data_IF_349109229023
#
_entry.id   IF_349109229023
#
_cell.length_a   1.000
_cell.length_b   1.000
_cell.length_c   1.000
_cell.angle_alpha   90.00
_cell.angle_beta   90.00
_cell.angle_gamma   90.00
#
_symmetry.space_group_name_H-M   'P 1'
#
loop_
_entity.id
_entity.type
_entity.pdbx_description
1 polymer ?
#
# COMPACT_ATOMS: atom_id res chain seq x y z
N UNK A 1 -1.85 14.49 -2.92
CA UNK A 1 -0.88 13.75 -2.15
C UNK A 1 -1.01 12.25 -2.99
N UNK A 2 -0.33 11.48 -3.53
CA UNK A 2 -0.67 10.14 -3.83
C UNK A 2 -0.26 8.79 -2.73
N UNK A 3 -0.84 8.17 -2.55
CA UNK A 3 -0.93 7.00 -1.56
C UNK A 3 -1.39 5.75 -2.09
N UNK A 4 -0.03 5.18 -1.59
CA UNK A 4 -0.26 3.30 -1.85
C UNK A 4 -1.07 2.33 -0.70
N UNK A 5 -2.10 1.96 -0.93
CA UNK A 5 -2.47 0.65 0.17
C UNK A 5 -2.32 -0.32 -0.11
N UNK A 6 -1.40 -0.99 0.68
CA UNK A 6 -0.92 -2.02 0.85
C UNK A 6 -1.72 -3.24 1.76
N UNK A 7 -2.63 -4.17 1.52
CA UNK A 7 -3.59 -4.84 2.04
C UNK A 7 -4.00 -5.59 1.51
N UNK A 8 -4.10 -7.14 2.30
CA UNK A 8 -4.37 -8.61 1.62
C UNK A 8 -5.91 -9.03 1.26
N UNK A 9 -6.39 -8.42 2.29
CA UNK A 9 -8.04 -8.36 2.09
C UNK A 9 -8.67 -6.96 1.07
N UNK A 10 -9.06 -7.67 -0.13
CA UNK A 10 -8.83 -7.00 -1.13
C UNK A 10 -10.42 -5.92 -0.85
N UNK A 11 -11.10 -6.20 -0.48
CA UNK A 11 -12.72 -5.28 -0.04
C UNK A 11 -12.10 -4.44 1.08
N UNK A 12 -11.14 -5.04 2.08
CA UNK A 12 -10.74 -3.14 3.19
C UNK A 12 -9.48 -2.75 2.67
N UNK A 13 -9.05 -3.00 0.90
CA UNK A 13 -7.84 -2.21 0.51
C UNK A 13 -8.80 -1.34 -0.14
N UNK A 14 -10.00 -1.79 -1.00
CA UNK A 14 -10.51 -0.98 -1.44
C UNK A 14 -11.66 -0.36 -0.84
N UNK A 15 -12.03 -0.65 -0.36
CA UNK A 15 -12.80 0.62 1.14
C UNK A 15 -11.80 1.97 1.66
N UNK A 16 -10.49 1.26 1.85
CA UNK A 16 -9.77 2.86 2.23
C UNK A 16 -9.42 3.24 1.07
N UNK A 17 -8.92 2.37 -0.19
CA UNK A 17 -8.69 3.25 -1.23
C UNK A 17 -9.89 4.40 -1.72
N UNK A 18 -11.50 3.72 -1.67
CA UNK A 18 -12.63 4.97 -1.75
C UNK A 18 -12.57 6.05 -1.07
N UNK A 19 -12.38 5.77 0.63
CA UNK A 19 -12.60 6.84 1.43
C UNK A 19 -11.73 7.87 1.09
N UNK A 20 -9.84 7.25 0.59
CA UNK A 20 -9.49 8.71 0.50
C UNK A 20 -9.66 8.93 -0.66
N UNK A 21 -9.86 8.27 -1.66
CA UNK A 21 -10.56 9.38 -3.11
C UNK A 21 -11.44 10.17 -2.79
N UNK A 22 -12.33 10.08 -1.94
CA UNK A 22 -13.07 10.66 -2.01
C UNK A 22 -12.96 12.14 -1.50
N UNK A 23 -11.73 12.09 -0.43
CA UNK A 23 -11.31 13.23 -0.15
C UNK A 23 -10.05 13.77 -0.71
N UNK A 24 -10.22 13.49 -2.22
CA UNK A 24 -9.17 14.45 -2.73
C UNK A 24 -7.87 13.59 -3.09
N UNK A 25 -7.30 12.52 -2.55
CA UNK A 25 -6.02 12.12 -2.58
C UNK A 25 -5.99 11.25 -3.70
N UNK A 26 -4.80 10.90 -4.47
CA UNK A 26 -4.64 9.55 -5.65
C UNK A 26 -4.44 8.96 -4.61
N UNK A 27 -4.94 7.44 -5.42
CA UNK A 27 -4.86 6.80 -4.50
C UNK A 27 -4.57 4.97 -5.64
N UNK A 28 -3.87 4.17 -4.82
CA UNK A 28 -2.95 3.10 -5.71
C UNK A 28 -3.63 1.89 -4.99
N UNK A 29 -3.93 0.28 -4.76
CA UNK A 29 -4.30 -0.18 -4.07
C UNK A 29 -3.68 -1.21 -4.45
N UNK A 30 -2.86 -2.04 -3.69
CA UNK A 30 -1.96 -3.78 -3.57
C UNK A 30 -2.53 -4.62 -2.59
N UNK A 31 -2.32 -5.85 -3.08
CA UNK A 31 -3.15 -6.62 -2.46
C UNK A 31 -2.00 -7.89 -1.84
N UNK A 32 -0.69 -7.69 -1.89
CA UNK A 32 0.19 -8.85 -1.55
C UNK A 32 1.34 -7.44 -1.25
N UNK A 33 2.40 -8.11 0.16
CA UNK A 33 3.90 -7.49 0.01
C UNK A 33 4.36 -7.76 -1.01
N UNK A 34 5.00 -8.00 -1.93
CA UNK A 34 5.70 -8.40 -3.31
C UNK A 34 5.19 -7.25 -4.06
N UNK A 35 3.87 -7.15 -4.28
CA UNK A 35 3.49 -5.97 -5.03
C UNK A 35 3.40 -4.63 -5.09
N UNK A 36 3.23 -4.42 -3.47
CA UNK A 36 3.50 -3.42 -2.69
C UNK A 36 5.11 -3.18 -2.92
N UNK A 37 5.73 -3.85 -2.17
CA UNK A 37 7.53 -3.43 -2.52
C UNK A 37 7.85 -2.86 -3.88
N UNK A 38 7.28 -3.40 -4.47
CA UNK A 38 7.58 -3.08 -6.12
C UNK A 38 7.31 -1.90 -6.47
N UNK A 39 5.95 -1.32 -5.97
CA UNK A 39 4.84 -0.16 -6.15
C UNK A 39 5.80 0.76 -5.82
N UNK A 40 6.10 0.79 -3.91
CA UNK A 40 7.38 1.34 -2.95
C UNK A 40 8.34 1.83 -4.01
N UNK A 41 8.78 1.24 -4.18
CA UNK A 41 10.14 1.05 -4.92
C UNK A 41 10.01 2.33 -6.36
N UNK A 42 8.77 2.99 -6.39
CA UNK A 42 9.30 3.53 -8.11
C UNK A 42 9.35 4.86 -7.38
N UNK A 43 9.07 5.60 -6.21
CA UNK A 43 9.63 6.44 -5.45
C UNK A 43 8.09 7.83 -5.73
N UNK A 44 6.99 7.35 -5.83
CA UNK A 44 6.21 8.02 -6.42
C UNK A 44 5.06 8.29 -5.47
N UNK A 45 5.19 7.63 -4.39
CA UNK A 45 4.02 7.88 -3.18
C UNK A 45 4.59 8.91 -2.23
N UNK A 46 3.58 9.38 -1.67
CA UNK A 46 3.54 10.65 -0.71
C UNK A 46 3.62 9.70 0.66
N UNK A 47 2.55 8.45 0.90
CA UNK A 47 1.96 7.63 2.38
C UNK A 47 1.69 6.69 1.79
N UNK A 48 2.78 5.43 2.29
CA UNK A 48 2.15 4.18 2.38
C UNK A 48 1.64 3.77 4.09
N UNK A 49 0.25 2.90 3.32
CA UNK A 49 -0.64 2.28 4.46
C UNK A 49 -0.28 0.61 4.24
N UNK A 50 0.00 0.64 5.03
CA UNK A 50 0.42 -0.76 5.52
C UNK A 50 -0.09 -2.14 6.04
N UNK A 51 -0.47 -3.37 5.49
CA UNK A 51 -0.96 -4.34 6.61
C UNK A 51 0.24 -4.99 6.70
N UNK A 52 0.57 -5.12 7.96
CA UNK A 52 2.06 -6.11 8.32
C UNK A 52 1.70 -7.39 8.80
N UNK A 53 0.20 -8.04 8.73
CA UNK A 53 0.29 -9.36 8.49
C UNK A 53 0.05 -10.09 7.29
N UNK A 54 0.92 -9.40 6.18
CA UNK A 54 0.33 -10.23 5.06
C UNK A 54 1.34 -11.46 4.32
N UNK A 55 0.73 -12.44 3.36
CA UNK A 55 0.96 -14.13 3.55
C UNK A 55 1.98 -14.10 2.86
N UNK A 56 2.63 -13.18 1.82
CA UNK A 56 3.69 -13.03 0.89
C UNK A 56 4.64 -12.95 1.48
N UNK A 57 4.26 -11.25 2.48
CA UNK A 57 5.46 -10.89 2.39
C UNK A 57 4.85 -10.02 3.82
N UNK A 58 5.76 -9.81 5.04
CA UNK A 58 4.81 -9.06 6.37
C UNK A 58 5.26 -7.38 6.04
N UNK A 59 4.60 -6.49 6.65
CA UNK A 59 4.59 -5.31 6.55
C UNK A 59 5.98 -4.42 6.91
N UNK A 60 6.98 -5.62 7.62
CA UNK A 60 7.97 -5.00 8.08
C UNK A 60 8.97 -4.99 7.22
N UNK A 61 9.00 -5.89 6.23
CA UNK A 61 9.78 -6.48 5.01
C UNK A 61 9.23 -5.26 4.13
N UNK A 62 8.02 -4.97 4.01
CA UNK A 62 7.70 -4.10 2.61
C UNK A 62 8.23 -2.83 3.36
N UNK A 63 8.34 -2.30 4.58
CA UNK A 63 8.73 -1.18 4.91
C UNK A 63 10.31 -1.03 4.57
N UNK A 64 10.95 -1.80 5.29
CA UNK A 64 12.32 -2.13 5.07
C UNK A 64 12.65 -1.72 3.70
N UNK A 65 12.48 -2.08 2.73
CA UNK A 65 12.56 -2.39 0.89
C UNK A 65 12.36 -0.94 0.95
N UNK A 66 10.86 -0.51 0.85
CA UNK A 66 10.94 0.90 0.72
C UNK A 66 11.60 2.03 1.40
N UNK A 67 12.26 1.48 2.39
CA UNK A 67 13.75 2.56 3.00
C UNK A 67 14.95 2.55 2.33
N UNK A 68 15.34 1.42 1.75
CA UNK A 68 16.30 0.72 1.09
C UNK A 68 16.71 1.97 0.24
#
# INVERSE_FOLDING_TARGET
>A
MKILVIEDEKLLADSIREMLERKGFQVEAVYDGEAGAEYALLGIYDLLILDVMMPKMDGYEVARKAAA
#
